data_IF_184150256641
#
_entry.id   IF_184150256641
#
_cell.length_a   1.000
_cell.length_b   1.000
_cell.length_c   1.000
_cell.angle_alpha   90.00
_cell.angle_beta   90.00
_cell.angle_gamma   90.00
#
_symmetry.space_group_name_H-M   'P 1'
#
loop_
_entity.id
_entity.type
_entity.pdbx_description
1 polymer ?
#
# COMPACT_ATOMS: atom_id res chain seq x y z
N UNK A 1 25.46 27.26 11.26
CA UNK A 1 23.87 27.28 10.99
C UNK A 1 23.07 26.81 11.86
N UNK A 2 22.36 26.61 13.10
CA UNK A 2 21.59 26.71 13.61
C UNK A 2 20.11 26.83 13.52
N UNK A 3 19.36 25.57 13.31
CA UNK A 3 17.63 25.79 13.30
C UNK A 3 17.71 24.26 13.39
N UNK A 4 16.85 23.76 14.61
CA UNK A 4 16.50 22.48 15.22
C UNK A 4 17.49 21.52 15.26
N UNK A 5 17.72 21.54 16.80
CA UNK A 5 19.17 20.67 17.65
C UNK A 5 18.76 19.29 17.72
N UNK A 6 19.26 18.66 16.56
CA UNK A 6 19.68 17.32 16.47
C UNK A 6 20.93 16.97 15.48
N UNK A 7 22.16 16.90 15.67
CA UNK A 7 22.50 16.77 14.66
C UNK A 7 23.10 15.24 15.33
N UNK A 8 22.35 14.82 13.94
CA UNK A 8 22.56 13.07 13.84
C UNK A 8 24.62 12.85 13.23
N UNK A 9 25.39 12.11 14.42
CA UNK A 9 26.30 11.19 13.76
C UNK A 9 26.04 10.49 12.33
N UNK A 10 26.67 10.99 11.43
CA UNK A 10 26.48 10.13 10.28
C UNK A 10 26.23 8.75 10.64
N UNK A 11 27.11 8.25 11.34
CA UNK A 11 27.21 6.44 11.77
C UNK A 11 25.76 6.09 12.39
N UNK A 12 25.18 7.22 12.88
CA UNK A 12 23.36 6.99 13.34
C UNK A 12 22.68 7.22 13.16
N UNK A 13 22.45 7.88 11.24
CA UNK A 13 21.67 8.38 10.61
C UNK A 13 21.39 7.10 9.77
N UNK A 14 20.45 5.82 9.86
CA UNK A 14 20.21 4.67 9.68
C UNK A 14 18.85 4.63 9.74
N UNK A 15 18.58 3.20 9.37
CA UNK A 15 17.21 3.05 9.04
C UNK A 15 17.05 2.95 10.34
N UNK A 16 15.35 2.82 11.50
CA UNK A 16 15.08 2.78 12.40
C UNK A 16 14.45 1.33 12.67
N UNK A 17 14.48 0.72 11.72
CA UNK A 17 13.85 -0.50 11.36
C UNK A 17 15.34 -1.76 11.31
N UNK A 18 15.53 -1.86 10.34
CA UNK A 18 16.87 -2.86 9.50
C UNK A 18 18.07 -1.97 10.55
N UNK A 19 18.43 -0.91 10.89
CA UNK A 19 19.81 -0.45 11.32
C UNK A 19 20.75 -0.32 10.18
N UNK A 20 20.17 -0.36 8.97
CA UNK A 20 21.01 -0.39 7.76
C UNK A 20 21.12 1.21 7.45
N UNK A 21 22.10 1.68 6.83
CA UNK A 21 22.27 3.30 6.07
C UNK A 21 21.79 2.93 5.21
N UNK A 22 21.44 4.21 4.25
CA UNK A 22 20.22 4.62 3.55
C UNK A 22 21.05 5.11 2.09
N UNK A 23 20.82 4.09 1.06
CA UNK A 23 21.61 4.09 -0.21
C UNK A 23 21.14 5.31 -0.81
N UNK A 24 22.11 5.82 -1.45
CA UNK A 24 21.97 6.76 -2.67
C UNK A 24 21.22 8.02 -1.35
N UNK A 25 21.44 8.01 -0.10
CA UNK A 25 20.66 9.15 0.60
C UNK A 25 19.32 8.97 0.61
N UNK A 26 18.13 8.24 0.22
CA UNK A 26 17.03 7.99 0.24
C UNK A 26 16.35 7.77 1.34
N UNK A 27 15.47 8.34 1.76
CA UNK A 27 14.69 7.68 3.33
C UNK A 27 13.21 8.36 3.60
N UNK A 28 12.70 8.16 4.05
CA UNK A 28 11.28 8.16 4.42
C UNK A 28 11.03 8.62 6.06
N UNK A 29 10.46 9.69 6.41
CA UNK A 29 10.67 9.53 8.14
C UNK A 29 8.90 9.16 8.25
N UNK A 30 8.93 8.75 9.53
CA UNK A 30 7.42 8.17 9.67
C UNK A 30 7.40 8.63 11.95
N UNK A 31 6.87 9.93 12.16
CA UNK A 31 6.84 9.77 13.65
C UNK A 31 8.58 10.20 14.14
N UNK A 32 8.93 11.08 13.25
CA UNK A 32 10.04 11.82 13.40
C UNK A 32 11.20 10.70 13.16
N UNK A 33 11.19 9.49 12.91
CA UNK A 33 12.01 8.30 12.61
C UNK A 33 12.21 8.39 11.55
N UNK A 34 13.71 7.92 11.05
CA UNK A 34 14.07 7.62 9.31
C UNK A 34 13.65 6.10 9.03
N UNK A 35 13.06 5.97 7.76
CA UNK A 35 13.09 4.54 7.67
C UNK A 35 13.88 4.26 6.35
N UNK A 36 14.33 2.98 5.52
CA UNK A 36 14.30 2.46 4.15
C UNK A 36 13.18 2.68 3.36
N UNK A 37 13.59 3.04 2.32
CA UNK A 37 12.26 2.79 1.69
C UNK A 37 11.40 1.24 1.63
N UNK A 38 11.85 -0.06 1.87
CA UNK A 38 12.06 -1.34 1.77
C UNK A 38 10.84 -1.20 3.31
N UNK A 39 11.25 -0.86 4.26
CA UNK A 39 10.85 -0.96 5.62
C UNK A 39 9.94 -0.38 5.57
N UNK A 40 9.97 1.12 5.11
CA UNK A 40 8.65 2.36 5.50
C UNK A 40 7.67 1.97 4.61
N UNK A 41 7.80 0.91 3.55
CA UNK A 41 6.81 0.60 2.94
C UNK A 41 6.19 -1.20 3.31
N UNK A 42 7.12 -1.57 3.89
CA UNK A 42 6.75 -2.74 4.60
C UNK A 42 5.92 -2.35 5.91
N UNK A 43 6.39 -1.52 6.99
CA UNK A 43 5.67 -1.33 7.67
C UNK A 43 4.67 -0.18 7.70
N UNK A 44 4.55 0.37 6.95
CA UNK A 44 3.54 1.76 7.28
C UNK A 44 2.77 1.84 5.63
N UNK A 45 3.35 1.05 4.78
CA UNK A 45 2.69 1.08 3.16
C UNK A 45 1.27 0.54 3.27
N UNK A 46 0.76 1.35 2.09
CA UNK A 46 -0.84 0.93 1.83
C UNK A 46 -0.51 -1.15 1.05
N UNK A 47 -0.98 -1.79 1.42
CA UNK A 47 -1.02 -2.84 0.77
C UNK A 47 -2.37 -3.24 -0.06
N UNK A 48 -2.56 -3.75 -1.34
CA UNK A 48 -3.64 -4.09 -2.22
C UNK A 48 -4.15 -5.29 -1.56
N UNK A 49 -5.32 -5.12 -1.07
CA UNK A 49 -6.17 -6.54 -0.88
C UNK A 49 -6.39 -7.50 -2.00
N UNK A 50 -5.99 -7.29 -3.37
CA UNK A 50 -6.29 -8.17 -4.81
C UNK A 50 -5.11 -8.99 -4.68
N UNK A 51 -4.13 -8.47 -4.50
CA UNK A 51 -2.61 -9.07 -4.86
C UNK A 51 -1.69 -9.00 -3.60
N UNK A 52 -2.26 -8.45 -2.19
CA UNK A 52 -1.14 -8.28 -1.23
C UNK A 52 0.14 -7.69 -1.65
N UNK A 53 0.26 -7.03 -2.36
CA UNK A 53 1.56 -6.29 -2.75
C UNK A 53 1.20 -4.80 -2.56
N UNK A 54 2.57 -3.69 -1.60
CA UNK A 54 2.25 -2.64 -1.34
C UNK A 54 2.16 -1.88 -3.19
N UNK A 55 0.95 -1.07 -2.15
CA UNK A 55 0.63 0.19 -3.71
C UNK A 55 1.85 1.14 -3.37
N UNK A 56 2.74 1.42 -4.16
CA UNK A 56 3.76 2.28 -4.50
C UNK A 56 3.52 3.71 -4.63
N UNK A 57 4.49 4.85 -4.42
CA UNK A 57 4.54 5.80 -4.78
C UNK A 57 4.37 5.80 -6.70
N UNK A 58 3.22 6.46 -7.10
CA UNK A 58 2.97 6.32 -8.55
C UNK A 58 2.28 5.73 -9.08
N UNK A 59 1.81 4.08 -8.25
CA UNK A 59 0.40 3.01 -8.54
C UNK A 59 -0.66 4.21 -8.97
N UNK A 60 -1.47 4.12 -10.07
CA UNK A 60 -3.22 4.29 -9.75
C UNK A 60 -3.59 2.84 -9.11
N UNK A 61 -4.20 3.58 -7.68
CA UNK A 61 -5.15 3.01 -7.11
C UNK A 61 -6.99 3.29 -6.72
N UNK A 62 -7.72 2.59 -6.32
CA UNK A 62 -9.04 2.31 -6.44
C UNK A 62 -9.37 1.99 -4.37
N UNK A 63 -9.89 3.35 -3.27
CA UNK A 63 -10.54 2.67 -2.32
C UNK A 63 -11.99 1.96 -2.65
N UNK A 64 -12.06 0.91 -2.04
CA UNK A 64 -13.26 0.28 -2.12
C UNK A 64 -13.50 -0.84 -1.05
N UNK A 65 -14.72 -0.94 -0.24
CA UNK A 65 -14.57 -2.12 0.45
C UNK A 65 -13.67 -1.65 1.49
N UNK A 66 -13.53 -0.40 1.90
CA UNK A 66 -12.74 0.04 2.92
C UNK A 66 -11.20 -0.68 3.25
N UNK A 67 -11.42 -0.81 1.81
CA UNK A 67 -9.54 -1.41 1.30
C UNK A 67 -9.11 -0.61 0.06
N UNK A 68 -8.00 -0.82 -0.04
CA UNK A 68 -7.18 -0.16 -1.01
C UNK A 68 -6.37 -1.55 -2.00
N UNK A 69 -7.01 -1.18 -3.53
CA UNK A 69 -6.62 -2.25 -4.55
C UNK A 69 -5.81 -1.50 -5.91
N UNK A 70 -5.06 -1.97 -5.97
CA UNK A 70 -4.51 -1.61 -6.90
C UNK A 70 -5.48 -1.21 -8.15
N UNK A 71 -5.52 -0.75 -9.34
CA UNK A 71 -6.81 -0.40 -10.31
C UNK A 71 -7.22 -1.79 -11.36
N UNK A 72 -6.03 -2.39 -11.40
CA UNK A 72 -5.67 -3.25 -12.31
C UNK A 72 -5.98 -4.78 -11.54
N UNK A 73 -6.46 -4.61 -10.09
CA UNK A 73 -6.60 -5.40 -8.79
C UNK A 73 -7.97 -5.41 -8.79
N UNK A 74 -9.19 -4.43 -8.77
CA UNK A 74 -10.28 -4.21 -8.58
C UNK A 74 -10.79 -5.12 -9.41
N UNK A 75 -11.33 -6.18 -9.84
CA UNK A 75 -11.53 -7.24 -11.23
C UNK A 75 -13.15 -7.94 -9.98
N UNK A 76 -14.09 -8.30 -10.81
CA UNK A 76 -14.82 -9.02 -10.09
C UNK A 76 -13.98 -10.35 -9.65
N UNK A 77 -14.56 -11.04 -8.66
CA UNK A 77 -14.07 -12.11 -8.12
C UNK A 77 -14.21 -13.40 -8.51
N UNK A 78 -15.39 -13.87 -9.60
CA UNK A 78 -15.54 -14.89 -10.44
C UNK A 78 -15.51 -14.65 -11.92
N UNK A 79 -14.89 -13.63 -12.67
CA UNK A 79 -14.71 -13.89 -14.21
C UNK A 79 -13.89 -12.36 -14.25
N UNK A 80 -13.25 -11.75 -13.19
CA UNK A 80 -12.34 -11.25 -13.61
C UNK A 80 -12.35 -9.75 -14.55
N UNK A 81 -13.57 -9.33 -14.47
CA UNK A 81 -14.19 -8.24 -15.55
C UNK A 81 -13.50 -6.57 -14.64
N UNK A 82 -12.91 -5.48 -15.09
CA UNK A 82 -12.33 -4.55 -14.26
C UNK A 82 -14.11 -3.52 -13.83
N UNK A 83 -13.63 -3.73 -12.91
CA UNK A 83 -15.10 -2.98 -12.01
C UNK A 83 -14.67 -1.43 -12.14
N UNK A 84 -13.61 -0.75 -12.06
CA UNK A 84 -13.22 0.85 -12.02
C UNK A 84 -14.24 1.52 -12.39
N UNK A 85 -14.52 1.14 -13.69
CA UNK A 85 -15.72 2.42 -14.53
C UNK A 85 -17.20 1.59 -14.10
N UNK A 86 -17.27 0.35 -13.47
CA UNK A 86 -18.84 -0.02 -13.43
C UNK A 86 -19.25 0.11 -12.05
N UNK A 87 -20.74 -0.36 -12.13
CA UNK A 87 -20.97 -1.05 -10.98
C UNK A 87 -21.27 -1.95 -10.24
N UNK A 88 -20.77 -1.96 -8.99
CA UNK A 88 -19.71 -3.24 -8.37
C UNK A 88 -20.92 -3.68 -6.79
N UNK A 89 -20.66 -4.90 -6.79
CA UNK A 89 -20.98 -5.32 -5.34
C UNK A 89 -20.15 -6.17 -4.24
N UNK A 90 -20.59 -5.74 -3.13
CA UNK A 90 -19.21 -6.71 -2.20
C UNK A 90 -20.06 -7.57 -1.88
N UNK A 91 -19.39 -8.99 -1.79
CA UNK A 91 -19.76 -10.33 -1.28
C UNK A 91 -18.59 -11.12 -0.34
N UNK A 92 -18.64 -10.96 0.84
CA UNK A 92 -17.50 -11.17 1.31
C UNK A 92 -16.14 -10.85 1.46
N UNK A 93 -16.14 -9.27 1.53
CA UNK A 93 -15.13 -8.51 1.14
C UNK A 93 -14.11 -8.62 -0.11
N UNK A 94 -15.02 -9.23 -1.28
CA UNK A 94 -14.81 -9.28 -2.48
C UNK A 94 -15.33 -8.71 -3.72
N UNK A 95 -15.02 -8.03 -4.52
CA UNK A 95 -15.57 -7.19 -5.39
C UNK A 95 -16.33 -8.43 -6.13
N UNK A 96 -17.53 -7.84 -6.77
CA UNK A 96 -18.39 -8.42 -7.73
C UNK A 96 -19.17 -7.69 -8.95
N UNK A 97 -19.04 -8.21 -9.85
CA UNK A 97 -19.66 -7.44 -11.14
C UNK A 97 -21.37 -7.69 -11.35
N UNK A 98 -22.33 -6.79 -11.59
CA UNK A 98 -23.74 -6.83 -11.62
C UNK A 98 -23.99 -7.76 -11.93
N UNK A 99 -23.45 -8.93 -13.21
CA UNK A 99 -24.05 -10.01 -13.31
C UNK A 99 -23.93 -11.49 -12.44
N UNK A 100 -22.52 -11.09 -11.70
CA UNK A 100 -22.31 -12.48 -10.24
C UNK A 100 -22.71 -11.58 -8.88
N UNK A 101 -23.61 -10.41 -8.90
CA UNK A 101 -23.70 -9.87 -7.39
C UNK A 101 -24.94 -10.64 -6.81
N UNK A 102 -25.44 -12.16 -7.30
CA UNK A 102 -25.82 -13.33 -6.12
C UNK A 102 -24.89 -14.31 -5.89
N UNK A 103 -23.71 -13.87 -6.33
CA UNK A 103 -22.83 -15.36 -6.92
C UNK A 103 -22.37 -15.72 -5.69
N UNK A 104 -22.66 -16.77 -4.87
CA UNK A 104 -22.26 -17.79 -4.05
C UNK A 104 -20.39 -17.54 -3.38
N UNK A 105 -19.92 -16.51 -2.90
CA UNK A 105 -18.17 -17.45 -3.37
C UNK A 105 -18.02 -18.10 -1.71
N UNK A 106 -16.98 -18.72 -2.15
CA UNK A 106 -16.55 -19.71 -0.60
C UNK A 106 -15.91 -18.44 0.49
N UNK A 107 -16.28 -18.25 1.47
CA UNK A 107 -15.58 -17.74 2.59
C UNK A 107 -14.13 -17.84 2.93
#
# INVERSE_FOLDING_TARGET
MHALNETWHVTCFVCTDCKQAFRDGVFHLHNEKPYCVADYNRLFGTICKGCGFAIEAGDHYVEAIKQQWHETCFTCAVCHVDLKNAGFFAINEKPVCSNHKNARLPA
#
